data_IF_354715726752
#
_entry.id   IF_354715726752
#
_cell.length_a   1.000
_cell.length_b   1.000
_cell.length_c   1.000
_cell.angle_alpha   90.00
_cell.angle_beta   90.00
_cell.angle_gamma   90.00
#
_symmetry.space_group_name_H-M   'P 1'
#
loop_
_entity.id
_entity.type
_entity.pdbx_description
1 polymer ?
#
# COMPACT_ATOMS: atom_id res chain seq x y z
N UNK A 1 -4.77 9.75 16.54
CA UNK A 1 -4.63 9.40 15.30
C UNK A 1 -4.15 8.13 14.92
N UNK A 2 -4.54 7.29 13.66
CA UNK A 2 -4.72 6.03 13.47
C UNK A 2 -3.54 6.00 12.51
N UNK A 3 -2.67 4.85 12.71
CA UNK A 3 -1.75 4.51 11.71
C UNK A 3 -2.13 3.79 10.23
N UNK A 4 -3.19 3.16 10.56
CA UNK A 4 -3.81 2.48 9.35
C UNK A 4 -4.17 3.89 8.33
N UNK A 5 -4.42 5.22 8.62
CA UNK A 5 -4.49 5.85 7.41
C UNK A 5 -3.45 6.64 6.49
N UNK A 6 -1.98 6.06 6.99
CA UNK A 6 -0.80 6.72 6.86
C UNK A 6 -0.84 5.77 5.45
N UNK A 7 -1.50 6.38 4.04
CA UNK A 7 -1.01 6.19 2.59
C UNK A 7 0.63 5.70 2.63
N UNK A 8 0.82 5.28 1.45
CA UNK A 8 2.19 5.17 1.02
C UNK A 8 2.05 5.18 -0.75
N UNK A 9 3.01 5.72 -1.22
CA UNK A 9 3.29 5.64 -3.15
C UNK A 9 4.25 4.81 -3.02
N UNK A 10 3.94 4.15 -4.16
CA UNK A 10 5.32 3.61 -4.95
C UNK A 10 5.83 4.41 -5.84
N UNK A 11 7.26 4.05 -5.46
CA UNK A 11 8.19 5.28 -6.16
C UNK A 11 8.28 4.96 -7.66
N UNK A 12 8.21 3.57 -8.49
CA UNK A 12 8.27 3.62 -9.87
C UNK A 12 7.38 4.07 -10.27
N UNK A 13 5.76 3.68 -10.09
CA UNK A 13 4.54 4.34 -10.89
C UNK A 13 3.77 4.93 -10.10
N UNK A 14 4.00 5.23 -8.90
CA UNK A 14 2.98 6.45 -7.64
C UNK A 14 1.88 5.58 -8.06
N UNK A 15 1.69 4.69 -7.88
CA UNK A 15 0.58 4.03 -7.68
C UNK A 15 0.50 4.80 -5.78
N UNK A 16 -0.63 4.60 -5.25
CA UNK A 16 -1.47 5.17 -3.74
C UNK A 16 -1.96 3.72 -3.21
N UNK A 17 -1.12 3.84 -2.46
CA UNK A 17 -2.07 2.60 -1.54
C UNK A 17 -2.44 3.31 -0.59
N UNK A 18 -4.04 3.22 -0.17
CA UNK A 18 -4.74 3.67 0.75
C UNK A 18 -5.40 2.70 1.55
N UNK A 19 -4.81 2.89 2.77
CA UNK A 19 -5.64 1.67 4.35
C UNK A 19 -6.90 1.80 3.90
N UNK A 20 -7.41 2.80 4.06
CA UNK A 20 -8.73 3.07 4.06
C UNK A 20 -9.75 2.01 3.33
N UNK A 21 -9.12 2.04 1.92
CA UNK A 21 -9.50 1.18 0.69
C UNK A 21 -9.29 -0.13 0.49
N UNK A 22 -7.76 -0.05 0.78
CA UNK A 22 -6.79 -1.55 0.71
C UNK A 22 -6.95 -2.24 -0.51
N UNK A 23 -6.40 -3.04 -1.02
CA UNK A 23 -6.23 -4.11 -2.21
C UNK A 23 -6.96 -5.49 -2.22
N UNK A 24 -8.71 -4.89 -2.56
CA UNK A 24 -8.96 -6.22 -2.14
C UNK A 24 -8.96 -7.47 -3.62
N UNK A 25 -8.23 -6.63 -4.74
CA UNK A 25 -8.11 -7.40 -6.06
C UNK A 25 -7.06 -8.65 -5.43
N UNK A 26 -6.02 -8.11 -4.62
CA UNK A 26 -4.52 -8.76 -4.19
C UNK A 26 -5.04 -9.36 -2.76
N UNK A 27 -6.52 -9.34 -2.49
CA UNK A 27 -6.59 -10.08 -1.17
C UNK A 27 -6.24 -9.43 0.10
N UNK A 28 -5.98 -7.50 0.04
CA UNK A 28 -5.77 -6.71 1.50
C UNK A 28 -6.81 -6.18 1.94
N UNK A 29 -7.55 -6.60 2.62
CA UNK A 29 -8.88 -5.93 3.25
C UNK A 29 -8.63 -4.69 3.47
N UNK A 30 -10.42 -3.83 3.15
CA UNK A 30 -10.02 -2.08 3.57
C UNK A 30 -9.59 -2.11 5.04
N UNK A 31 -9.01 -1.10 5.74
CA UNK A 31 -8.61 -1.00 7.08
C UNK A 31 -7.22 -1.78 7.27
N UNK A 32 -6.56 -2.68 6.23
CA UNK A 32 -5.34 -2.80 6.64
C UNK A 32 -3.95 -2.19 6.78
N UNK A 33 -3.25 -1.67 7.31
CA UNK A 33 -1.84 -1.07 7.23
C UNK A 33 -1.27 -1.16 6.35
N UNK A 34 -0.32 -0.34 5.71
CA UNK A 34 0.67 -0.62 4.72
C UNK A 34 1.39 -1.96 5.55
N UNK A 35 1.77 -2.21 6.43
CA UNK A 35 3.04 -2.45 7.40
C UNK A 35 2.24 -4.02 7.36
N UNK A 36 1.12 -4.06 7.63
CA UNK A 36 0.35 -5.50 7.79
C UNK A 36 0.29 -6.03 6.55
N UNK A 37 0.46 -5.56 5.54
CA UNK A 37 0.75 -6.45 4.23
C UNK A 37 1.76 -7.22 4.20
N UNK A 38 1.21 -8.58 3.90
CA UNK A 38 2.61 -9.50 3.59
C UNK A 38 3.76 -8.79 2.75
N UNK A 39 4.77 -9.34 2.96
CA UNK A 39 6.19 -9.17 2.34
C UNK A 39 5.56 -9.59 0.84
N UNK A 40 5.39 -10.84 0.54
CA UNK A 40 4.99 -10.69 -0.83
C UNK A 40 4.33 -9.85 -1.60
N UNK A 41 3.11 -9.23 -0.88
CA UNK A 41 2.34 -8.35 -1.76
C UNK A 41 3.43 -7.53 -3.21
N UNK A 42 2.89 -7.31 -4.09
CA UNK A 42 3.44 -6.50 -5.02
C UNK A 42 2.55 -5.53 -5.43
N UNK A 43 2.68 -4.10 -6.23
CA UNK A 43 2.21 -3.13 -6.66
C UNK A 43 1.35 -3.44 -7.58
N UNK A 44 -0.13 -3.43 -7.23
CA UNK A 44 -0.87 -3.70 -8.58
C UNK A 44 -0.71 -3.14 -9.98
N UNK A 45 -0.06 -2.17 -9.97
CA UNK A 45 0.30 -1.48 -11.19
C UNK A 45 1.33 -1.60 -12.09
N UNK A 46 2.46 -1.47 -11.31
CA UNK A 46 3.76 -2.33 -12.22
C UNK A 46 4.61 -3.36 -11.39
N UNK A 47 4.46 -4.16 -10.30
CA UNK A 47 4.52 -5.20 -9.85
C UNK A 47 6.09 -5.36 -8.90
N UNK A 48 6.43 -4.19 -8.38
CA UNK A 48 7.53 -3.56 -7.78
C UNK A 48 7.14 -4.50 -6.19
N UNK A 49 7.85 -4.78 -5.49
CA UNK A 49 7.86 -5.07 -3.80
C UNK A 49 7.60 -3.73 -3.04
N UNK A 50 6.97 -4.10 -1.90
CA UNK A 50 7.00 -3.40 -0.60
C UNK A 50 7.99 -2.19 -0.94
N UNK A 51 9.26 -2.73 -0.46
CA UNK A 51 10.18 -2.06 -0.57
C UNK A 51 10.72 -0.63 -1.51
N UNK A 52 9.91 -0.27 -2.18
CA UNK A 52 9.80 0.55 -3.46
C UNK A 52 8.95 1.57 -3.14
N UNK A 53 8.07 1.64 -2.12
CA UNK A 53 6.93 1.98 -1.72
C UNK A 53 7.55 2.95 -0.42
N UNK A 54 7.33 4.35 -0.31
CA UNK A 54 7.35 5.26 0.35
C UNK A 54 5.80 6.46 1.22
N UNK A 55 6.48 6.27 2.26
CA UNK A 55 5.45 7.11 3.26
C UNK A 55 4.96 8.67 2.23
N UNK A 56 3.67 8.32 1.95
CA UNK A 56 2.52 9.87 1.25
C UNK A 56 2.43 10.46 2.03
N UNK A 57 2.57 11.95 2.12
CA UNK A 57 2.02 12.90 2.16
C UNK A 57 1.53 14.07 1.79
N UNK A 58 0.08 13.72 2.39
CA UNK A 58 -0.73 15.24 1.18
C UNK A 58 -0.45 16.64 1.62
#
# INVERSE_FOLDING_TARGET
>A
MSKTTQKYICIVCEYIYDPALGDPDSGISPGTAFEDIPDDWECPDCGVSKDDFEKYEE
#
